data_IF_823189411300
#
_entry.id   IF_823189411300
#
_cell.length_a   1.000
_cell.length_b   1.000
_cell.length_c   1.000
_cell.angle_alpha   90.00
_cell.angle_beta   90.00
_cell.angle_gamma   90.00
#
_symmetry.space_group_name_H-M   'P 1'
#
loop_
_entity.id
_entity.type
_entity.pdbx_description
1 polymer ?
#
# COMPACT_ATOMS: atom_id res chain seq x y z
N UNK A 1 -8.89 11.05 -0.72
CA UNK A 1 -9.74 11.75 -2.30
C UNK A 1 -8.50 12.49 -2.80
N UNK A 2 -9.08 12.82 -4.13
CA UNK A 2 -7.41 13.56 -4.88
C UNK A 2 -7.55 14.53 -4.39
N UNK A 3 -6.43 14.94 -5.27
CA UNK A 3 -5.35 16.41 -4.96
C UNK A 3 -4.94 16.29 -3.71
N UNK A 4 -4.38 15.16 -2.50
CA UNK A 4 -4.65 15.09 -1.46
C UNK A 4 -3.22 14.37 -1.33
N UNK A 5 -2.01 14.58 -1.26
CA UNK A 5 -0.79 14.14 -1.03
C UNK A 5 -0.55 12.63 0.14
N UNK A 6 -0.42 11.46 -0.62
CA UNK A 6 -0.04 10.20 0.50
C UNK A 6 0.40 9.34 -0.34
N UNK A 7 1.36 8.93 0.69
CA UNK A 7 2.05 7.84 -0.24
C UNK A 7 1.78 5.77 0.49
N UNK A 8 1.49 5.56 -1.06
CA UNK A 8 0.87 4.03 -0.65
C UNK A 8 1.92 2.97 -0.68
N UNK A 9 2.23 2.20 -0.12
CA UNK A 9 3.33 1.22 -0.09
C UNK A 9 2.62 -0.44 0.69
N UNK A 10 3.12 -1.25 0.85
CA UNK A 10 2.92 -2.89 1.45
C UNK A 10 3.90 -3.08 2.15
N UNK A 11 2.99 -3.75 3.64
CA UNK A 11 4.32 -3.89 4.49
C UNK A 11 5.51 -5.29 3.78
N UNK A 12 5.07 -6.26 2.93
CA UNK A 12 5.94 -6.70 1.90
C UNK A 12 6.30 -6.47 0.80
N UNK A 13 7.15 -7.16 0.05
CA UNK A 13 7.61 -6.92 -1.13
C UNK A 13 6.52 -7.78 -2.02
N UNK A 14 6.15 -9.13 -1.82
CA UNK A 14 4.98 -9.75 -2.26
C UNK A 14 3.64 -9.44 -2.69
N UNK A 15 3.06 -8.11 -1.02
CA UNK A 15 2.32 -7.52 -1.00
C UNK A 15 2.04 -6.24 -1.72
N UNK A 16 3.38 -5.87 -2.23
CA UNK A 16 3.67 -4.59 -3.46
C UNK A 16 3.47 -5.00 -5.01
N UNK A 17 3.70 -6.25 -4.89
CA UNK A 17 3.89 -7.52 -6.36
C UNK A 17 2.46 -7.43 -6.52
N UNK A 18 1.68 -7.84 -5.51
CA UNK A 18 0.34 -8.19 -5.94
C UNK A 18 -0.67 -7.19 -5.84
N UNK A 19 -0.82 -5.76 -5.17
CA UNK A 19 -1.10 -4.89 -5.39
C UNK A 19 -1.08 -4.24 -7.27
N UNK A 20 0.27 -4.31 -7.20
CA UNK A 20 0.08 -3.95 -8.68
C UNK A 20 -0.53 -5.19 -9.68
N UNK A 21 -0.04 -6.38 -9.68
CA UNK A 21 -1.08 -7.31 -10.13
C UNK A 21 -2.84 -7.75 -10.24
N UNK A 22 -2.66 -6.95 -8.98
CA UNK A 22 -4.57 -6.38 -8.84
C UNK A 22 -5.17 -5.71 -9.31
N UNK A 23 -4.39 -4.55 -9.98
CA UNK A 23 -4.56 -3.12 -10.37
C UNK A 23 -4.24 -3.17 -11.81
N UNK A 24 -3.44 -4.27 -12.09
CA UNK A 24 -2.80 -4.36 -13.34
C UNK A 24 -3.55 -5.24 -14.21
N UNK A 25 -4.10 -4.77 -15.83
CA UNK A 25 -4.31 -6.01 -16.62
C UNK A 25 -3.80 -6.67 -16.73
N UNK A 26 -4.00 -8.23 -16.36
CA UNK A 26 -2.98 -9.60 -16.02
C UNK A 26 -2.41 -10.18 -17.54
N UNK A 27 -3.10 -9.03 -18.86
CA UNK A 27 -2.52 -9.56 -20.04
C UNK A 27 -0.73 -8.95 -20.07
N UNK A 28 -0.61 -8.47 -19.21
CA UNK A 28 0.98 -7.64 -19.81
C UNK A 28 1.97 -7.37 -18.17
N UNK A 29 3.05 -8.12 -18.30
CA UNK A 29 3.95 -7.65 -16.97
C UNK A 29 3.99 -6.24 -17.57
N UNK A 30 3.78 -5.02 -16.68
CA UNK A 30 4.53 -3.30 -16.42
C UNK A 30 6.13 -3.82 -16.58
N UNK A 31 6.20 -2.42 -17.72
CA UNK A 31 7.70 -2.48 -18.15
C UNK A 31 8.99 -1.80 -17.82
N UNK A 32 8.27 -0.94 -16.34
CA UNK A 32 8.88 0.18 -15.91
C UNK A 32 8.64 0.16 -14.16
N UNK A 33 8.73 -0.81 -13.63
CA UNK A 33 8.93 -0.80 -12.12
C UNK A 33 9.74 -0.78 -11.82
N UNK A 34 10.61 0.01 -10.10
CA UNK A 34 10.90 -0.12 -9.82
C UNK A 34 10.39 -0.40 -8.05
N UNK A 35 11.05 -1.23 -6.93
CA UNK A 35 10.73 -0.83 -6.03
C UNK A 35 11.71 0.00 -5.20
N UNK A 36 11.15 0.28 -3.90
CA UNK A 36 11.70 1.00 -3.09
C UNK A 36 11.49 0.20 -1.53
N UNK A 37 12.86 0.04 -0.92
CA UNK A 37 12.67 0.10 0.68
C UNK A 37 12.27 1.36 1.11
N UNK A 38 11.05 1.76 2.05
CA UNK A 38 11.18 2.48 2.90
C UNK A 38 11.31 1.81 4.49
N UNK A 39 12.21 2.84 4.61
CA UNK A 39 12.74 2.58 6.17
C UNK A 39 11.81 3.58 7.50
N UNK A 40 11.09 2.68 8.00
CA UNK A 40 10.46 3.82 9.27
C UNK A 40 11.58 3.59 10.98
N UNK A 41 11.90 4.45 11.08
CA UNK A 41 12.27 4.47 12.38
C UNK A 41 11.63 3.86 13.65
N UNK A 42 11.90 2.62 14.67
CA UNK A 42 11.33 2.30 15.29
C UNK A 42 11.05 3.09 16.59
N UNK A 43 11.27 4.34 16.76
CA UNK A 43 10.56 5.62 17.99
C UNK A 43 9.19 6.08 16.92
N UNK A 44 8.97 6.51 15.70
CA UNK A 44 8.00 6.92 15.01
C UNK A 44 6.82 5.90 15.29
N UNK A 45 5.75 6.74 15.83
CA UNK A 45 4.54 5.85 15.81
C UNK A 45 3.65 5.71 14.32
N UNK A 46 3.93 4.31 14.85
CA UNK A 46 2.65 3.41 13.36
C UNK A 46 1.65 3.22 13.82
N UNK A 47 0.12 3.79 13.69
CA UNK A 47 -1.00 3.56 13.93
C UNK A 47 -1.62 1.78 13.14
N UNK A 48 -2.30 1.25 13.95
CA UNK A 48 -2.31 0.06 13.00
C UNK A 48 -4.19 0.00 13.18
N UNK A 49 -4.88 -0.21 11.92
CA UNK A 49 -5.71 -0.82 11.58
C UNK A 49 -6.35 -1.99 11.58
N UNK A 50 -7.17 -2.33 11.76
CA UNK A 50 -7.68 -3.94 12.25
C UNK A 50 -8.84 -3.91 11.27
N UNK A 51 -9.50 -5.24 10.27
CA UNK A 51 -10.42 -4.87 9.63
C UNK A 51 -11.73 -4.60 10.21
N UNK A 52 -11.63 -4.43 11.53
CA UNK A 52 -12.95 -4.47 12.25
C UNK A 52 -13.69 -3.19 12.46
N UNK A 53 -12.11 -2.29 12.41
CA UNK A 53 -11.96 -1.31 13.04
C UNK A 53 -12.69 -0.09 11.51
N UNK A 54 -13.08 -0.56 10.73
CA UNK A 54 -13.38 -0.13 9.43
C UNK A 54 -14.53 -0.71 8.56
N UNK A 55 -16.05 -0.25 9.30
CA UNK A 55 -16.98 -1.07 8.63
C UNK A 55 -17.09 -0.48 7.21
N UNK A 56 -17.16 -1.29 6.17
CA UNK A 56 -17.71 -1.56 5.26
C UNK A 56 -16.03 -1.19 4.26
N UNK A 57 -14.90 -0.93 4.61
CA UNK A 57 -13.59 -0.75 4.19
C UNK A 57 -12.90 -1.63 2.75
N UNK A 58 -13.98 -2.78 3.08
CA UNK A 58 -13.97 -3.94 1.54
C UNK A 58 -14.62 -3.43 0.57
N UNK A 59 -15.70 -2.42 0.76
CA UNK A 59 -16.87 -2.39 -0.19
C UNK A 59 -16.20 -1.98 -1.52
N UNK A 60 -16.69 -2.24 -2.73
CA UNK A 60 -16.13 -1.70 -3.97
C UNK A 60 -16.03 -0.12 -4.57
N UNK A 61 -16.74 0.70 -3.43
CA UNK A 61 -17.03 1.62 -3.70
C UNK A 61 -16.35 3.11 -3.44
N UNK A 62 -15.56 1.99 -1.96
CA UNK A 62 -13.96 2.72 -1.47
C UNK A 62 -14.66 3.81 -0.76
N UNK A 63 -15.98 4.24 -0.32
CA UNK A 63 -16.38 5.18 0.28
C UNK A 63 -15.57 5.05 2.02
N UNK A 64 -16.00 3.95 3.10
CA UNK A 64 -15.43 3.97 3.75
C UNK A 64 -13.90 4.06 4.33
N UNK A 65 -13.20 3.06 3.40
CA UNK A 65 -11.83 3.60 3.08
C UNK A 65 -11.33 4.50 2.80
N UNK A 66 -11.66 5.48 1.94
CA UNK A 66 -11.57 6.57 1.18
C UNK A 66 -11.57 7.98 2.68
N UNK A 67 -12.79 7.85 3.05
CA UNK A 67 -13.07 8.98 4.45
C UNK A 67 -12.19 8.27 6.02
N UNK A 68 -11.67 7.10 6.08
CA UNK A 68 -10.58 6.93 7.15
C UNK A 68 -9.43 7.53 6.48
N UNK A 69 -9.02 7.40 5.26
CA UNK A 69 -7.89 8.29 4.89
C UNK A 69 -7.87 9.31 4.85
N UNK A 70 -8.76 9.85 4.37
CA UNK A 70 -8.80 11.56 4.59
C UNK A 70 -9.07 12.06 5.90
N UNK A 71 -9.77 11.44 6.51
CA UNK A 71 -9.47 12.20 7.97
C UNK A 71 -8.43 11.94 8.82
N UNK A 72 -7.77 10.64 8.69
CA UNK A 72 -6.03 10.49 9.28
C UNK A 72 -5.14 11.36 8.93
N UNK A 73 -5.21 11.53 7.75
CA UNK A 73 -4.32 12.58 6.52
C UNK A 73 -4.86 14.30 7.56
N UNK A 74 -5.59 14.54 7.73
CA UNK A 74 -6.24 15.90 7.99
C UNK A 74 -5.97 16.12 9.55
N UNK A 75 -6.21 14.90 10.45
CA UNK A 75 -5.66 14.99 11.92
C UNK A 75 -4.35 14.94 12.14
N UNK A 76 -3.32 13.99 11.24
CA UNK A 76 -1.97 14.21 11.27
C UNK A 76 -1.10 13.65 12.55
N UNK A 77 -2.32 12.75 13.27
CA UNK A 77 -2.13 11.74 14.64
C UNK A 77 -1.17 11.05 14.27
N UNK A 78 -0.70 10.48 13.28
CA UNK A 78 0.92 9.57 13.21
C UNK A 78 1.19 10.44 11.65
N UNK A 79 2.81 9.99 11.57
CA UNK A 79 3.04 9.94 10.18
C UNK A 79 2.92 8.41 9.27
N UNK A 80 2.24 7.60 9.78
CA UNK A 80 2.15 6.08 9.41
C UNK A 80 1.09 5.34 9.98
N UNK A 81 0.24 4.97 9.10
CA UNK A 81 -1.11 3.76 9.44
C UNK A 81 -0.30 2.71 8.70
N UNK A 82 -0.75 1.83 9.41
CA UNK A 82 -0.82 0.07 8.55
C UNK A 82 -2.68 0.04 8.10
N UNK A 83 -2.88 -0.51 7.33
CA UNK A 83 -4.32 -0.63 6.92
C UNK A 83 -4.55 -1.98 6.67
N UNK A 84 -5.77 -3.03 6.69
CA UNK A 84 -5.83 -4.18 6.01
C UNK A 84 -5.87 -3.93 4.55
N UNK A 85 -4.81 -4.98 3.96
CA UNK A 85 -4.76 -4.82 2.43
C UNK A 85 -5.80 -5.69 1.80
N UNK A 86 -7.08 -5.10 0.80
CA UNK A 86 -7.86 -5.26 0.10
C UNK A 86 -7.44 -6.92 -0.68
N UNK A 87 -6.36 -6.69 -1.02
CA UNK A 87 -6.06 -8.03 -2.28
C UNK A 87 -5.47 -9.36 -1.41
N UNK A 88 -5.26 -9.08 -0.43
CA UNK A 88 -5.00 -10.26 0.53
C UNK A 88 -5.98 -10.44 1.54
N UNK A 89 -7.59 -9.63 1.52
CA UNK A 89 -8.86 -10.11 2.48
C UNK A 89 -8.49 -9.44 3.45
N UNK A 90 -7.37 -8.72 4.36
CA UNK A 90 -7.01 -8.10 5.33
C UNK A 90 -6.26 -9.17 6.28
N UNK A 91 -5.53 -10.28 5.53
CA UNK A 91 -4.53 -10.98 5.75
C UNK A 91 -3.21 -10.39 6.36
N UNK A 92 -2.92 -9.66 4.93
CA UNK A 92 -2.03 -8.73 5.13
C UNK A 92 -2.06 -7.08 5.15
N UNK A 93 -1.06 -6.01 5.18
CA UNK A 93 -1.08 -4.85 5.37
C UNK A 93 -0.57 -4.13 4.75
N UNK A 94 -1.34 -2.90 4.16
CA UNK A 94 -0.59 -2.32 3.66
C UNK A 94 -0.26 -0.77 3.88
N UNK A 95 1.04 0.37 3.89
CA UNK A 95 1.00 1.24 4.92
C UNK A 95 0.92 2.53 3.58
N UNK A 96 0.18 3.30 4.67
CA UNK A 96 -0.36 4.73 4.35
C UNK A 96 1.25 5.37 5.01
N UNK A 97 1.62 6.64 4.42
CA UNK A 97 2.55 8.02 5.03
C UNK A 97 1.73 8.56 4.57
N UNK A 98 2.30 9.78 5.51
CA UNK A 98 1.59 11.30 5.52
C UNK A 98 2.75 12.13 4.75
N UNK A 99 2.87 12.50 3.70
CA UNK A 99 4.21 13.66 3.57
C UNK A 99 4.22 14.84 4.55
N UNK A 100 2.76 15.37 4.71
CA UNK A 100 2.54 16.55 5.77
C UNK A 100 2.99 16.76 7.21
N UNK A 101 2.99 15.16 7.68
CA UNK A 101 3.48 14.79 8.86
C UNK A 101 4.66 15.55 9.56
N UNK A 102 5.10 16.20 10.34
CA UNK A 102 6.36 16.79 10.95
C UNK A 102 7.40 15.29 10.93
N UNK A 103 6.70 14.56 11.40
CA UNK A 103 8.00 12.86 10.94
C UNK A 103 8.61 12.52 9.91
N UNK A 104 7.37 13.07 8.97
CA UNK A 104 7.69 12.67 7.92
C UNK A 104 9.41 12.44 7.25
N UNK A 105 10.09 13.31 7.25
CA UNK A 105 11.70 14.08 7.15
C UNK A 105 12.21 12.81 7.45
N UNK A 106 11.63 12.18 9.02
CA UNK A 106 12.72 10.96 9.15
C UNK A 106 12.42 9.78 8.43
N UNK A 107 11.60 9.60 7.80
CA UNK A 107 11.24 8.52 6.81
C UNK A 107 12.11 8.54 5.66
N UNK A 108 12.96 7.37 5.14
CA UNK A 108 13.99 6.92 4.21
C UNK A 108 13.84 6.15 3.02
N UNK A 109 14.10 5.92 2.01
CA UNK A 109 13.30 5.07 1.35
C UNK A 109 15.05 4.94 0.42
N UNK A 110 15.34 3.66 0.12
CA UNK A 110 16.29 3.26 -0.73
C UNK A 110 16.41 3.88 -1.74
N UNK A 111 17.01 3.41 -2.92
CA UNK A 111 17.51 4.18 -4.03
C UNK A 111 16.49 2.89 -5.13
N UNK A 112 15.75 2.97 -5.87
CA UNK A 112 15.08 2.72 -6.69
C UNK A 112 15.57 1.09 -7.68
N UNK A 113 15.03 -0.10 -7.11
CA UNK A 113 15.67 -1.51 -7.96
C UNK A 113 14.12 -2.08 -8.75
N UNK A 114 14.85 -2.27 -9.66
CA UNK A 114 14.06 -2.92 -10.62
C UNK A 114 13.14 -4.17 -10.23
N UNK A 115 12.32 -4.13 -10.63
CA UNK A 115 11.26 -5.01 -10.46
C UNK A 115 11.28 -6.35 -11.35
N UNK A 116 11.84 -7.66 -11.14
CA UNK A 116 11.85 -8.62 -12.36
C UNK A 116 10.67 -9.47 -11.93
N UNK A 117 9.67 -9.15 -13.15
CA UNK A 117 9.19 -9.86 -13.12
C UNK A 117 9.00 -11.58 -13.44
N UNK A 118 8.06 -12.96 -12.54
CA UNK A 118 8.56 -13.50 -12.94
C UNK A 118 7.55 -14.11 -13.98
N UNK A 119 7.85 -14.70 -15.49
CA UNK A 119 7.59 -14.75 -16.76
C UNK A 119 5.96 -15.81 -16.13
N UNK A 120 6.05 -16.79 -15.18
CA UNK A 120 5.09 -17.62 -15.40
C UNK A 120 3.62 -17.07 -14.72
N UNK A 121 3.76 -15.71 -14.34
CA UNK A 121 2.55 -15.12 -14.15
C UNK A 121 2.02 -14.30 -14.95
N UNK A 122 2.40 -14.52 -16.09
CA UNK A 122 1.89 -14.04 -17.52
C UNK A 122 1.36 -15.03 -18.26
N UNK A 123 2.09 -16.33 -18.20
CA UNK A 123 1.85 -16.90 -19.35
C UNK A 123 1.27 -17.94 -18.77
N UNK A 124 -0.12 -18.07 -19.07
CA UNK A 124 -0.97 -19.16 -19.15
C UNK A 124 -0.79 -20.70 -19.78
N UNK A 125 -0.42 -21.60 -18.80
CA UNK A 125 -0.63 -23.18 -19.27
C UNK A 125 -1.58 -23.09 -17.83
N UNK A 126 -2.82 -23.45 -18.43
CA UNK A 126 -3.92 -23.65 -17.49
C UNK A 126 -3.60 -25.04 -16.66
N UNK A 127 -3.18 -25.09 -15.48
CA UNK A 127 -3.38 -25.78 -14.65
C UNK A 127 -4.21 -27.08 -14.39
N UNK A 128 -3.63 -28.78 -15.02
CA UNK A 128 -4.78 -29.29 -15.00
C UNK A 128 -5.72 -29.75 -14.19
#
# INVERSE_FOLDING_TARGET
SPGRSLIYASETYSGAMLEILAHSNLNRAPRTQAYLEIVIPEDIAVERIASDDVTGWEQEDQLASRSFGDRWLSEQRTAVVMVPSLVTRGIEHNVLINPLHPEFARITASKPQDVIWDARLFHGEAIP
#
